data_IF_321879727930
#
_entry.id   IF_321879727930
#
_cell.length_a   1.000
_cell.length_b   1.000
_cell.length_c   1.000
_cell.angle_alpha   90.00
_cell.angle_beta   90.00
_cell.angle_gamma   90.00
#
_symmetry.space_group_name_H-M   'P 1'
#
loop_
_entity.id
_entity.type
_entity.pdbx_description
1 polymer ?
#
# COMPACT_ATOMS: atom_id res chain seq x y z
N UNK A 1 13.01 -24.29 10.94
CA UNK A 1 13.80 -23.90 9.84
C UNK A 1 12.66 -23.71 9.02
N UNK A 2 12.30 -22.07 8.68
CA UNK A 2 11.33 -21.77 7.69
C UNK A 2 12.26 -20.17 7.22
N UNK A 3 12.48 -20.15 6.14
CA UNK A 3 13.90 -18.72 6.10
C UNK A 3 13.24 -18.97 4.63
N UNK A 4 13.80 -17.69 4.18
CA UNK A 4 13.59 -16.76 3.14
C UNK A 4 11.94 -16.11 2.48
N UNK A 5 11.74 -15.19 3.34
CA UNK A 5 11.69 -13.23 2.48
C UNK A 5 10.85 -13.88 1.58
N UNK A 6 9.64 -12.84 1.35
CA UNK A 6 8.73 -12.10 0.30
C UNK A 6 7.24 -11.47 0.39
N UNK A 7 6.57 -12.00 1.67
CA UNK A 7 5.17 -11.98 1.26
C UNK A 7 4.84 -10.94 2.41
N UNK A 8 5.67 -10.59 3.91
CA UNK A 8 5.60 -10.32 4.77
C UNK A 8 6.05 -8.74 5.14
N UNK A 9 7.39 -8.90 5.01
CA UNK A 9 8.17 -7.34 5.49
C UNK A 9 8.36 -6.27 4.24
N UNK A 10 7.69 -6.83 3.00
CA UNK A 10 7.40 -5.99 1.67
C UNK A 10 6.61 -5.06 1.74
N UNK A 11 5.16 -6.06 2.19
CA UNK A 11 3.54 -5.56 2.48
C UNK A 11 3.76 -4.80 3.49
N UNK A 12 4.06 -4.82 4.42
CA UNK A 12 3.77 -3.55 5.94
C UNK A 12 4.59 -2.37 4.98
N UNK A 13 5.69 -2.53 4.83
CA UNK A 13 6.39 -0.96 4.19
C UNK A 13 5.76 -0.72 3.19
N UNK A 14 5.04 -1.43 2.02
CA UNK A 14 4.30 -0.98 1.33
C UNK A 14 2.65 -0.02 1.64
N UNK A 15 2.38 -0.41 2.53
CA UNK A 15 1.20 -0.23 2.94
C UNK A 15 0.82 0.92 3.95
N UNK A 16 2.29 0.84 4.68
CA UNK A 16 2.94 2.50 5.48
C UNK A 16 3.09 3.25 4.76
N UNK A 17 3.53 3.45 3.61
CA UNK A 17 4.00 4.30 2.28
C UNK A 17 2.54 4.48 1.40
N UNK A 18 1.67 3.73 1.40
CA UNK A 18 0.63 4.30 0.82
C UNK A 18 -0.41 5.08 1.55
N UNK A 19 -0.75 4.56 2.96
CA UNK A 19 -1.24 5.42 3.92
C UNK A 19 -0.64 6.69 4.84
N UNK A 20 0.34 6.89 4.15
CA UNK A 20 0.66 8.30 4.92
C UNK A 20 0.14 9.78 4.47
N UNK A 21 -0.63 9.99 5.79
CA UNK A 21 -1.36 11.08 5.68
C UNK A 21 -0.11 12.35 4.93
N UNK A 22 -1.22 13.54 4.30
CA UNK A 22 -0.53 14.91 4.50
C UNK A 22 -0.78 15.95 5.92
N UNK A 23 0.85 15.85 6.42
CA UNK A 23 1.17 16.26 7.32
C UNK A 23 1.50 18.06 7.54
N UNK A 24 2.09 18.45 7.03
CA UNK A 24 2.25 19.79 6.38
C UNK A 24 2.92 20.41 4.94
N UNK A 25 1.93 21.51 4.88
CA UNK A 25 3.23 22.38 3.66
C UNK A 25 3.89 23.23 3.91
N UNK A 26 5.01 23.18 3.39
CA UNK A 26 6.08 24.55 3.36
C UNK A 26 6.17 25.27 2.28
N UNK A 27 5.88 26.44 2.95
CA UNK A 27 5.47 27.56 1.71
C UNK A 27 7.25 28.52 1.56
N UNK A 28 7.59 28.25 0.27
CA UNK A 28 8.82 28.66 0.03
C UNK A 28 8.73 30.00 -0.33
N UNK A 29 9.88 30.60 -0.28
CA UNK A 29 10.53 31.96 -0.54
C UNK A 29 10.20 32.07 -2.48
N UNK A 30 10.65 30.63 -2.99
CA UNK A 30 11.02 30.82 -4.18
C UNK A 30 10.24 30.00 -5.03
N UNK A 31 9.81 29.08 -5.24
CA UNK A 31 9.04 27.84 -6.53
C UNK A 31 7.78 27.78 -5.85
N UNK A 32 7.75 26.11 -5.87
CA UNK A 32 6.73 25.49 -5.44
C UNK A 32 6.66 25.16 -3.99
N UNK A 33 5.48 25.15 -3.41
CA UNK A 33 5.30 24.34 -2.20
C UNK A 33 5.19 23.00 -2.18
N UNK A 34 6.18 22.56 -1.22
CA UNK A 34 6.24 20.97 -0.65
C UNK A 34 5.76 20.96 0.33
N UNK A 35 5.10 19.63 0.20
CA UNK A 35 4.61 18.88 1.55
C UNK A 35 5.56 18.14 2.16
N UNK A 36 5.34 17.38 3.78
CA UNK A 36 6.00 16.58 4.29
C UNK A 36 4.74 15.38 4.12
N UNK A 37 4.92 14.33 4.18
CA UNK A 37 6.44 13.38 3.66
C UNK A 37 6.48 13.88 2.22
N UNK A 38 7.21 14.47 0.99
CA UNK A 38 7.40 14.74 0.07
C UNK A 38 7.03 13.51 -1.05
N UNK A 39 7.17 12.68 -0.61
CA UNK A 39 7.46 11.40 -1.41
C UNK A 39 6.06 10.76 -1.07
N UNK A 40 5.07 11.23 -0.23
CA UNK A 40 3.57 10.39 0.02
C UNK A 40 2.83 10.46 -1.11
N UNK A 41 2.34 9.84 -1.59
CA UNK A 41 1.42 9.35 -3.02
C UNK A 41 -0.11 10.31 -2.20
N UNK A 42 -0.26 11.61 -2.80
CA UNK A 42 -1.51 11.81 -2.70
C UNK A 42 -2.71 11.55 -3.48
N UNK A 43 -3.74 11.05 -3.10
CA UNK A 43 -4.91 10.83 -3.85
C UNK A 43 -5.48 9.45 -4.12
N UNK A 44 -6.57 9.41 -4.77
CA UNK A 44 -7.15 7.95 -4.89
C UNK A 44 -6.45 6.69 -5.26
N UNK A 45 -6.49 5.81 -4.66
CA UNK A 45 -5.68 4.57 -4.93
C UNK A 45 -6.51 3.28 -5.49
N UNK A 46 -6.08 2.43 -6.17
CA UNK A 46 -6.97 1.26 -6.66
C UNK A 46 -5.24 0.19 -6.86
N UNK A 47 -5.80 -1.16 -5.96
CA UNK A 47 -5.22 -2.58 -6.20
C UNK A 47 -5.80 -3.54 -7.32
N UNK A 48 -4.83 -3.89 -8.25
CA UNK A 48 -5.77 -4.50 -9.14
C UNK A 48 -5.07 -6.19 -8.73
N UNK A 49 -5.93 -6.94 -8.31
CA UNK A 49 -5.98 -8.36 -7.93
C UNK A 49 -6.18 -9.61 -9.14
N UNK A 50 -5.54 -10.65 -8.81
CA UNK A 50 -5.91 -11.68 -9.43
C UNK A 50 -5.63 -13.03 -8.67
N UNK A 51 -6.50 -13.94 -9.45
CA UNK A 51 -6.28 -15.80 -8.63
C UNK A 51 -5.29 -16.45 -8.42
N UNK A 52 -4.10 -16.00 -8.91
CA UNK A 52 -2.93 -16.12 -8.69
C UNK A 52 -1.95 -15.59 -7.31
N UNK A 53 -2.22 -14.77 -6.56
CA UNK A 53 -1.83 -14.76 -5.49
C UNK A 53 -2.29 -15.28 -4.13
N UNK A 54 -1.67 -16.75 -4.17
CA UNK A 54 -1.31 -17.53 -3.30
C UNK A 54 -0.25 -17.21 -2.33
N UNK A 55 -0.46 -17.95 -0.63
CA UNK A 55 1.17 -17.52 -0.24
C UNK A 55 1.59 -16.50 0.64
N UNK A 56 2.06 -15.49 -0.47
CA UNK A 56 2.31 -14.64 -0.30
C UNK A 56 1.75 -13.22 -1.12
N UNK A 57 0.32 -13.61 -1.85
CA UNK A 57 -0.44 -12.57 -2.74
C UNK A 57 -1.65 -12.27 -1.56
N UNK A 58 -1.53 -12.75 -0.36
CA UNK A 58 -3.22 -12.83 0.21
C UNK A 58 -3.06 -11.67 1.39
N UNK A 59 -1.70 -11.59 1.42
CA UNK A 59 -1.63 -10.49 2.90
C UNK A 59 -1.65 -9.01 2.16
N UNK A 60 -1.47 -8.70 0.58
CA UNK A 60 -0.97 -7.35 0.87
C UNK A 60 -2.24 -6.67 0.25
N UNK A 61 -3.00 -7.56 -0.53
CA UNK A 61 -4.22 -7.64 -0.73
C UNK A 61 -5.29 -6.86 0.70
N UNK A 62 -5.32 -7.93 1.41
CA UNK A 62 -6.10 -8.01 2.62
C UNK A 62 -5.48 -6.48 3.20
N UNK A 63 -4.28 -6.40 3.57
CA UNK A 63 -3.79 -5.06 4.49
C UNK A 63 -4.38 -3.57 3.74
N UNK A 64 -4.03 -3.58 2.35
CA UNK A 64 -4.41 -2.65 1.67
C UNK A 64 -6.03 -2.38 1.86
N UNK A 65 -6.94 -3.30 1.77
CA UNK A 65 -8.18 -3.36 2.30
C UNK A 65 -8.56 -2.84 3.54
N UNK A 66 -7.75 -3.77 4.75
CA UNK A 66 -8.03 -3.29 5.97
C UNK A 66 -7.26 -2.03 6.11
N UNK A 67 -6.69 -1.44 5.59
CA UNK A 67 -5.75 -0.12 6.36
C UNK A 67 -6.72 1.20 5.08
N UNK A 68 -7.78 0.51 4.43
CA UNK A 68 -8.72 1.90 3.54
C UNK A 68 -7.99 2.47 2.78
N UNK A 69 -6.77 2.17 2.42
CA UNK A 69 -5.75 2.70 1.27
C UNK A 69 -6.92 3.21 -0.24
N UNK A 70 -7.97 1.93 -0.18
CA UNK A 70 -8.53 1.84 -1.43
C UNK A 70 -9.37 0.63 -2.07
N UNK A 71 -10.12 0.57 -3.51
CA UNK A 71 -10.72 -0.24 -3.58
C UNK A 71 -9.80 -1.40 -3.89
N UNK A 72 -10.69 -2.52 -4.07
CA UNK A 72 -9.58 -3.91 -4.84
C UNK A 72 -10.57 -4.27 -6.10
N UNK A 73 -9.65 -4.14 -7.35
CA UNK A 73 -10.49 -4.52 -8.58
C UNK A 73 -9.58 -6.14 -9.36
N UNK A 74 -10.18 -6.91 -9.37
CA UNK A 74 -10.20 -7.73 -10.43
C UNK A 74 -10.73 -9.05 -9.94
N UNK A 75 -10.21 -10.35 -9.82
CA UNK A 75 -10.41 -11.85 -9.57
C UNK A 75 -10.25 -11.84 -7.91
N UNK A 76 -10.71 -12.52 -6.95
CA UNK A 76 -10.87 -12.73 -6.05
C UNK A 76 -9.31 -13.58 -5.71
N UNK A 77 -8.59 -13.23 -4.73
CA UNK A 77 -7.56 -14.25 -4.37
C UNK A 77 -7.99 -15.68 -4.44
N UNK A 78 -7.38 -16.63 -4.40
CA UNK A 78 -7.33 -18.05 -3.68
C UNK A 78 -8.03 -18.05 -2.63
N UNK A 79 -7.66 -17.41 -1.33
CA UNK A 79 -8.64 -17.20 -0.38
C UNK A 79 -8.04 -17.80 1.26
N UNK A 80 -6.15 -17.83 1.44
CA UNK A 80 -5.65 -18.23 2.17
C UNK A 80 -5.69 -17.15 3.37
N UNK A 81 -6.44 -15.95 3.55
CA UNK A 81 -6.65 -15.51 4.60
C UNK A 81 -8.20 -15.20 4.77
N UNK A 82 -8.98 -15.76 5.44
CA UNK A 82 -9.97 -15.76 5.82
C UNK A 82 -10.10 -14.79 7.49
#
# INVERSE_FOLDING_TARGET
MWHFNGGGDIADYVIDYLRRPLLAFFTMREGRDITTPIEAIFGPKVMIINEMAGSGGDAMPWLFRHAGIGPLVGARTWGGLV
#
